data_IF_240965813681
#
_entry.id   IF_240965813681
#
_cell.length_a   1.000
_cell.length_b   1.000
_cell.length_c   1.000
_cell.angle_alpha   90.00
_cell.angle_beta   90.00
_cell.angle_gamma   90.00
#
_symmetry.space_group_name_H-M   'P 1'
#
loop_
_entity.id
_entity.type
_entity.pdbx_description
1 polymer ?
#
# COMPACT_ATOMS: atom_id res chain seq x y z
N UNK A 1 52.62 76.60 -44.94
CA UNK A 1 52.13 76.41 -43.71
C UNK A 1 50.59 76.41 -42.99
N UNK A 2 49.70 75.10 -42.61
CA UNK A 2 48.79 74.63 -41.99
C UNK A 2 48.58 73.36 -42.73
N UNK A 3 48.26 72.82 -41.63
CA UNK A 3 48.13 70.82 -41.67
C UNK A 3 46.25 70.45 -41.95
N UNK A 4 46.07 69.15 -42.18
CA UNK A 4 45.87 68.33 -42.55
C UNK A 4 44.53 68.17 -40.71
N UNK A 5 43.20 67.80 -40.86
CA UNK A 5 42.63 66.29 -40.19
C UNK A 5 41.35 66.58 -40.02
N UNK A 6 40.37 65.48 -40.17
CA UNK A 6 39.14 64.97 -40.44
C UNK A 6 38.79 64.89 -39.01
N UNK A 7 37.58 65.09 -39.38
CA UNK A 7 36.59 64.90 -37.80
C UNK A 7 36.07 63.54 -37.87
N UNK A 8 35.93 63.19 -36.84
CA UNK A 8 35.51 61.77 -36.17
C UNK A 8 33.66 61.64 -36.22
N UNK A 9 33.08 61.08 -35.72
CA UNK A 9 31.83 60.23 -34.96
C UNK A 9 31.60 60.14 -33.35
N UNK A 10 30.98 61.08 -33.11
CA UNK A 10 30.71 60.36 -31.12
C UNK A 10 30.18 59.15 -31.47
N UNK A 11 30.86 58.40 -30.50
CA UNK A 11 30.35 57.26 -30.07
C UNK A 11 29.47 57.09 -28.73
N UNK A 12 28.08 56.92 -28.52
CA UNK A 12 27.86 56.82 -27.75
C UNK A 12 27.87 55.50 -26.72
N UNK A 13 28.48 55.64 -25.55
CA UNK A 13 28.99 54.43 -24.70
C UNK A 13 27.47 54.41 -23.81
N UNK A 14 26.75 53.08 -24.24
CA UNK A 14 25.34 52.69 -23.42
C UNK A 14 26.05 51.09 -22.87
N UNK A 15 26.44 51.52 -21.41
CA UNK A 15 27.09 51.15 -20.96
C UNK A 15 25.47 49.49 -20.77
N UNK A 16 25.83 48.13 -20.96
CA UNK A 16 25.07 47.46 -20.96
C UNK A 16 24.95 46.81 -19.14
N UNK A 17 24.29 47.11 -18.54
CA UNK A 17 24.12 46.03 -16.91
C UNK A 17 23.26 44.99 -17.34
N UNK A 18 24.16 43.91 -17.30
CA UNK A 18 23.75 42.35 -17.17
C UNK A 18 24.05 42.38 -15.76
N UNK A 19 22.28 42.35 -15.61
CA UNK A 19 22.34 41.65 -14.15
C UNK A 19 22.19 40.12 -14.34
N UNK A 20 23.59 39.53 -14.02
CA UNK A 20 23.12 38.20 -13.75
C UNK A 20 22.53 37.38 -12.41
N UNK A 21 20.95 37.71 -13.15
CA UNK A 21 20.65 36.85 -10.95
C UNK A 21 21.33 35.99 -10.54
N UNK A 22 21.48 35.92 -9.83
CA UNK A 22 22.41 34.78 -9.05
C UNK A 22 20.73 33.97 -8.77
N UNK A 23 20.41 32.91 -9.59
CA UNK A 23 19.42 32.25 -9.05
C UNK A 23 19.91 31.52 -7.73
N UNK A 24 18.63 31.50 -6.70
CA UNK A 24 19.16 30.72 -5.34
C UNK A 24 19.05 29.11 -6.30
N UNK A 25 20.53 28.51 -5.12
CA UNK A 25 20.67 27.36 -4.88
C UNK A 25 19.48 26.75 -3.80
N UNK A 26 19.15 27.38 -3.44
CA UNK A 26 18.48 26.72 -2.29
C UNK A 26 16.76 26.69 -2.49
N UNK A 27 16.25 25.97 -2.87
CA UNK A 27 14.59 25.67 -2.95
C UNK A 27 14.04 24.91 -2.04
N UNK A 28 12.74 25.54 -1.20
CA UNK A 28 12.46 24.84 -0.47
C UNK A 28 11.04 24.10 -1.05
N UNK A 29 10.93 22.26 -0.17
CA UNK A 29 9.76 21.70 -1.30
C UNK A 29 9.50 21.15 0.00
N UNK A 30 7.85 21.02 0.32
CA UNK A 30 7.07 20.70 1.27
C UNK A 30 6.57 19.02 0.22
N UNK A 31 6.95 18.02 0.48
CA UNK A 31 6.75 16.68 0.34
C UNK A 31 5.16 16.09 1.86
N UNK A 32 4.12 15.62 0.94
CA UNK A 32 3.03 15.08 1.35
C UNK A 32 2.93 13.70 1.22
N UNK A 33 2.98 12.57 2.17
CA UNK A 33 2.99 11.48 1.37
C UNK A 33 1.79 10.93 2.22
N UNK A 34 1.29 9.57 1.84
CA UNK A 34 0.51 7.96 2.61
C UNK A 34 1.12 7.03 1.47
N UNK A 35 0.93 6.22 2.30
CA UNK A 35 0.59 4.81 1.55
C UNK A 35 -0.12 4.15 2.28
N UNK A 36 -0.62 2.76 1.86
CA UNK A 36 -1.41 1.74 2.44
C UNK A 36 -3.04 2.05 3.12
N UNK A 37 -3.08 3.34 2.46
CA UNK A 37 -4.93 3.32 2.30
C UNK A 37 -5.53 2.72 2.66
N UNK A 38 -5.28 1.25 2.25
CA UNK A 38 -6.46 -0.09 1.51
C UNK A 38 -7.99 0.60 1.97
N UNK A 39 -8.40 1.45 1.36
CA UNK A 39 -10.15 1.93 0.83
C UNK A 39 -10.36 2.48 2.16
N UNK A 40 -9.64 2.95 2.97
CA UNK A 40 -10.30 3.88 3.82
C UNK A 40 -10.37 5.54 3.91
N UNK A 41 -11.38 5.75 3.02
CA UNK A 41 -11.89 6.72 2.50
C UNK A 41 -12.85 7.79 3.69
N UNK A 42 -12.95 7.01 4.53
CA UNK A 42 -14.08 7.57 5.65
C UNK A 42 -13.60 7.89 6.86
N UNK A 43 -13.25 8.69 8.05
CA UNK A 43 -13.21 8.98 9.39
C UNK A 43 -13.76 7.86 10.10
N UNK A 44 -12.80 6.92 10.45
CA UNK A 44 -13.32 5.60 11.57
C UNK A 44 -12.27 5.30 11.75
N UNK A 45 -12.25 5.17 13.69
CA UNK A 45 -11.27 4.11 14.09
C UNK A 45 -10.27 5.24 14.16
N UNK A 46 -8.68 4.98 13.61
CA UNK A 46 -7.49 5.51 13.56
C UNK A 46 -7.69 6.13 12.17
N UNK A 47 -7.92 5.85 11.41
CA UNK A 47 -8.41 6.54 9.78
C UNK A 47 -8.98 8.04 9.72
N UNK A 48 -8.17 8.96 9.30
CA UNK A 48 -8.50 10.64 9.00
C UNK A 48 -9.56 10.32 7.96
N UNK A 49 -9.54 9.58 7.08
CA UNK A 49 -10.36 9.63 5.76
C UNK A 49 -9.76 10.62 5.03
N UNK A 50 -10.12 10.37 3.68
CA UNK A 50 -9.56 11.40 2.70
C UNK A 50 -9.84 12.83 2.59
N UNK A 51 -11.14 13.49 3.15
CA UNK A 51 -11.14 14.77 3.49
C UNK A 51 -10.75 15.72 4.52
N UNK A 52 -9.98 14.94 5.64
CA UNK A 52 -8.66 15.86 6.22
C UNK A 52 -7.81 15.18 5.76
N UNK A 53 -7.33 14.33 4.92
CA UNK A 53 -6.00 14.26 4.25
C UNK A 53 -5.72 15.25 2.99
N UNK A 54 -6.79 15.66 2.03
CA UNK A 54 -7.50 17.18 1.10
C UNK A 54 -7.31 18.04 1.84
N UNK A 55 -8.15 18.22 3.45
CA UNK A 55 -7.76 19.71 4.11
C UNK A 55 -6.65 20.19 4.45
N UNK A 56 -5.41 19.28 5.02
CA UNK A 56 -4.05 19.46 4.88
C UNK A 56 -3.38 19.84 4.02
N UNK A 57 -3.59 19.14 2.66
CA UNK A 57 -2.87 19.53 1.38
C UNK A 57 -3.34 21.00 1.08
N UNK A 58 -4.50 21.43 0.96
CA UNK A 58 -5.15 22.39 0.73
C UNK A 58 -4.90 23.57 1.41
N UNK A 59 -4.88 23.72 2.62
CA UNK A 59 -3.62 24.57 3.63
C UNK A 59 -2.88 24.49 3.24
N UNK A 60 -1.63 23.36 2.97
CA UNK A 60 -0.18 23.37 2.66
C UNK A 60 -0.04 24.18 1.59
N UNK A 61 -0.89 23.97 0.73
CA UNK A 61 -0.79 24.94 -0.54
C UNK A 61 -0.72 26.29 -0.21
N UNK A 62 -1.62 26.70 0.19
CA UNK A 62 -2.43 28.16 0.37
C UNK A 62 -0.79 28.69 0.96
N UNK A 63 0.01 28.16 1.92
CA UNK A 63 0.84 28.77 2.88
C UNK A 63 2.37 28.65 2.20
N UNK A 64 2.66 27.52 1.22
CA UNK A 64 3.74 26.69 1.03
C UNK A 64 3.72 26.53 -0.84
N UNK A 65 4.82 27.79 -1.02
CA UNK A 65 4.99 27.56 -2.93
C UNK A 65 4.63 26.40 -3.40
N UNK A 66 5.68 25.26 -3.06
CA UNK A 66 5.75 24.34 -3.52
C UNK A 66 5.67 23.28 -2.89
N UNK A 67 5.26 22.20 -3.04
CA UNK A 67 4.02 21.71 -2.71
C UNK A 67 4.20 20.31 -3.59
N UNK A 68 4.48 18.87 -3.42
CA UNK A 68 4.50 17.36 -4.28
C UNK A 68 4.28 16.88 -2.97
N UNK A 69 2.76 15.89 -3.43
CA UNK A 69 1.87 15.27 -2.99
C UNK A 69 2.08 13.92 -3.73
N UNK A 70 2.41 12.47 -2.48
CA UNK A 70 2.51 11.27 -3.25
C UNK A 70 1.98 10.04 -2.41
N UNK A 71 1.37 9.16 -3.23
CA UNK A 71 1.20 7.82 -2.76
C UNK A 71 1.54 6.64 -2.68
N UNK A 72 2.31 6.08 -1.78
CA UNK A 72 3.30 4.55 -2.04
C UNK A 72 2.51 3.60 -2.00
N UNK A 73 1.07 3.43 -3.25
CA UNK A 73 0.39 2.39 -3.61
C UNK A 73 -0.13 1.47 -2.13
N UNK A 74 -1.42 0.15 -2.65
CA UNK A 74 -2.08 -0.42 -1.53
C UNK A 74 -3.28 0.84 -1.61
N UNK A 75 -3.56 1.59 -2.26
CA UNK A 75 -5.38 2.75 -2.14
C UNK A 75 -6.23 1.40 -2.07
N UNK A 76 -6.04 0.85 -2.57
CA UNK A 76 -7.54 -0.52 -2.72
C UNK A 76 -7.13 -1.39 -1.53
N UNK A 77 -8.29 -2.55 -1.54
CA UNK A 77 -8.75 -3.87 -0.46
C UNK A 77 -8.98 -2.70 0.87
N UNK A 78 -9.47 -3.80 1.57
CA UNK A 78 -9.63 -3.13 3.06
C UNK A 78 -11.17 -2.57 3.58
N UNK A 79 -11.94 -2.07 2.76
CA UNK A 79 -13.18 -1.32 3.07
C UNK A 79 -14.13 -1.98 2.16
N UNK A 80 -15.62 -2.02 2.78
CA UNK A 80 -16.82 -2.40 1.91
C UNK A 80 -16.91 -1.65 0.41
N UNK A 81 -17.04 -0.35 0.38
CA UNK A 81 -16.87 0.51 -0.41
C UNK A 81 -15.96 -0.79 -1.75
N UNK A 82 -14.58 -0.35 -1.17
CA UNK A 82 -13.68 -0.84 -2.02
C UNK A 82 -14.20 -2.48 -2.58
N UNK A 83 -14.09 -3.32 -1.70
CA UNK A 83 -14.59 -4.84 -2.39
C UNK A 83 -16.00 -4.71 -2.86
N UNK A 84 -16.80 -3.80 -2.45
CA UNK A 84 -18.27 -4.24 -3.38
C UNK A 84 -17.93 -3.57 -4.97
N UNK A 85 -17.24 -2.67 -4.93
CA UNK A 85 -17.34 -1.49 -6.60
C UNK A 85 -15.54 -1.75 -7.25
N UNK A 86 -14.97 -2.68 -6.55
CA UNK A 86 -13.96 -3.59 -6.97
C UNK A 86 -12.89 -2.34 -7.04
N UNK A 87 -12.45 -1.69 -6.20
CA UNK A 87 -11.27 -0.36 -5.94
C UNK A 87 -11.54 1.02 -6.81
N UNK A 88 -12.93 0.56 -8.17
CA UNK A 88 -12.75 1.78 -8.55
C UNK A 88 -13.14 3.10 -7.76
N UNK A 89 -14.08 3.24 -6.73
CA UNK A 89 -14.95 4.50 -6.07
C UNK A 89 -13.44 5.24 -5.57
N UNK A 90 -12.21 3.99 -5.10
CA UNK A 90 -11.28 4.70 -4.02
C UNK A 90 -10.54 5.48 -4.53
N UNK A 91 -10.09 5.28 -6.01
CA UNK A 91 -9.39 6.90 -7.03
C UNK A 91 -10.40 7.95 -7.40
N UNK A 92 -11.56 7.87 -7.29
CA UNK A 92 -12.04 8.73 -7.64
C UNK A 92 -12.06 9.65 -6.70
N UNK A 93 -12.07 9.24 -5.09
CA UNK A 93 -12.02 9.67 -4.23
C UNK A 93 -10.82 10.57 -3.93
N UNK A 94 -9.59 9.68 -4.42
CA UNK A 94 -8.37 9.56 -4.14
C UNK A 94 -7.73 10.79 -4.74
N UNK A 95 -8.38 11.11 -6.01
CA UNK A 95 -7.87 12.40 -6.82
C UNK A 95 -8.31 13.85 -6.44
N UNK A 96 -9.73 13.67 -5.38
CA UNK A 96 -9.44 15.19 -4.52
C UNK A 96 -8.25 14.98 -3.27
N UNK A 97 -7.86 14.49 -3.02
CA UNK A 97 -6.56 15.04 -2.54
C UNK A 97 -5.27 15.44 -3.53
N UNK A 98 -5.50 15.72 -4.95
CA UNK A 98 -4.66 15.76 -5.51
C UNK A 98 -3.02 15.75 -5.66
N UNK A 99 -2.91 13.95 -5.79
CA UNK A 99 -1.65 13.87 -5.63
C UNK A 99 -1.05 13.91 -6.71
N UNK A 100 0.35 14.14 -6.89
CA UNK A 100 1.33 14.57 -7.99
C UNK A 100 1.71 13.03 -8.49
N UNK A 101 1.68 11.91 -8.37
CA UNK A 101 2.24 10.27 -8.37
C UNK A 101 1.87 9.46 -7.89
N UNK A 102 1.35 8.30 -8.23
CA UNK A 102 0.96 6.96 -6.81
C UNK A 102 2.02 5.75 -7.21
N UNK A 103 2.40 5.29 -6.28
CA UNK A 103 2.93 4.03 -6.71
C UNK A 103 1.93 2.68 -7.11
N UNK A 104 2.13 1.80 -7.71
CA UNK A 104 1.88 0.45 -7.46
C UNK A 104 1.87 -0.23 -5.58
N UNK A 105 0.97 -0.48 -5.54
CA UNK A 105 1.31 -1.81 -4.25
C UNK A 105 0.73 -3.22 -4.92
N UNK A 106 0.89 -4.16 -3.71
CA UNK A 106 0.38 -5.85 -4.31
C UNK A 106 -1.34 -5.24 -3.98
N UNK A 107 -1.84 -4.60 -4.03
CA UNK A 107 -3.25 -4.71 -3.43
C UNK A 107 -4.20 -4.37 -4.25
N UNK A 108 -3.41 -3.41 -5.44
CA UNK A 108 -3.83 -2.89 -6.68
C UNK A 108 -4.50 -4.47 -7.75
N UNK A 109 -3.48 -5.12 -7.45
CA UNK A 109 -3.94 -6.74 -8.18
C UNK A 109 -5.25 -7.83 -7.83
N UNK A 110 -5.66 -7.54 -6.60
CA UNK A 110 -6.48 -8.07 -5.68
C UNK A 110 -7.96 -8.99 -6.66
N UNK A 111 -8.06 -7.48 -7.80
CA UNK A 111 -9.38 -7.63 -8.54
C UNK A 111 -8.68 -8.27 -9.72
N UNK A 112 -7.29 -8.91 -10.21
CA UNK A 112 -6.26 -8.90 -11.32
C UNK A 112 -6.32 -7.90 -11.81
N UNK A 113 -4.79 -8.03 -13.01
CA UNK A 113 -4.27 -7.06 -13.02
C UNK A 113 -4.71 -6.06 -14.23
N UNK A 114 -5.59 -6.89 -15.37
CA UNK A 114 -6.38 -6.24 -15.85
C UNK A 114 -6.84 -4.67 -15.37
N UNK A 115 -7.64 -4.66 -14.08
CA UNK A 115 -8.12 -4.12 -13.15
C UNK A 115 -7.28 -2.85 -13.36
N UNK A 116 -6.36 -2.85 -12.95
CA UNK A 116 -5.03 -1.52 -12.99
C UNK A 116 -5.35 -0.49 -14.30
N UNK A 117 -5.81 -1.05 -15.36
CA UNK A 117 -6.12 -0.25 -16.44
C UNK A 117 -6.96 0.78 -16.45
N UNK A 118 -8.29 0.40 -15.29
CA UNK A 118 -9.19 1.32 -15.02
C UNK A 118 -8.88 2.42 -13.88
N UNK A 119 -7.91 1.71 -13.13
CA UNK A 119 -7.72 2.45 -12.29
C UNK A 119 -7.28 3.94 -12.60
N UNK A 120 -6.14 3.49 -13.40
CA UNK A 120 -5.29 4.34 -14.47
C UNK A 120 -6.12 5.54 -14.99
N UNK A 121 -7.10 5.13 -15.60
CA UNK A 121 -8.13 5.60 -16.38
C UNK A 121 -8.58 6.88 -15.12
N UNK A 122 -9.15 6.35 -14.12
CA UNK A 122 -9.86 7.23 -12.95
C UNK A 122 -8.98 8.51 -12.23
N UNK A 123 -7.84 7.85 -12.23
CA UNK A 123 -6.44 8.53 -11.87
C UNK A 123 -6.05 9.78 -12.43
N UNK A 124 -6.25 11.07 -11.73
CA UNK A 124 -5.75 12.30 -12.26
C UNK A 124 -4.38 12.65 -12.38
N UNK A 125 -3.64 11.25 -11.85
CA UNK A 125 -2.40 11.65 -11.55
C UNK A 125 -1.61 10.25 -12.06
N UNK A 126 0.11 9.93 -12.49
CA UNK A 126 0.57 9.11 -13.19
C UNK A 126 0.61 7.97 -11.90
N UNK A 127 0.22 6.89 -12.30
CA UNK A 127 0.23 5.61 -11.58
C UNK A 127 1.73 5.08 -12.02
N UNK A 128 2.38 4.69 -11.24
CA UNK A 128 4.26 4.49 -11.30
C UNK A 128 4.34 2.97 -10.98
N UNK A 129 5.37 2.31 -11.56
CA UNK A 129 5.83 1.02 -10.89
C UNK A 129 7.09 0.78 -12.43
N UNK A 130 8.24 0.43 -12.12
CA UNK A 130 9.43 0.57 -13.25
C UNK A 130 9.53 -1.21 -13.40
N UNK A 131 8.90 -1.87 -12.57
CA UNK A 131 9.12 -3.11 -12.29
C UNK A 131 7.97 -4.54 -12.49
N UNK A 132 6.80 -3.72 -13.27
CA UNK A 132 5.69 -4.57 -13.60
C UNK A 132 5.27 -4.89 -14.55
N UNK A 133 5.07 -5.82 -15.43
CA UNK A 133 4.90 -6.16 -16.77
C UNK A 133 4.01 -7.24 -16.64
N UNK A 134 3.34 -7.05 -17.68
CA UNK A 134 2.13 -8.28 -18.19
C UNK A 134 2.82 -8.97 -19.00
N UNK A 135 2.15 -10.22 -19.21
CA UNK A 135 2.49 -11.50 -19.82
C UNK A 135 3.28 -11.07 -21.10
N UNK A 136 2.97 -9.72 -22.11
CA UNK A 136 3.31 -9.59 -23.42
C UNK A 136 4.60 -8.52 -23.51
N UNK A 137 4.83 -8.57 -21.94
CA UNK A 137 5.97 -8.13 -21.82
C UNK A 137 5.80 -6.03 -21.50
N UNK A 138 4.28 -5.86 -21.65
CA UNK A 138 3.87 -4.26 -21.39
C UNK A 138 4.11 -4.04 -20.37
N UNK A 139 4.55 -2.47 -19.93
CA UNK A 139 4.35 -2.45 -18.59
C UNK A 139 3.18 -2.06 -18.27
N UNK A 140 2.62 -2.33 -16.68
CA UNK A 140 1.44 -2.62 -16.04
C UNK A 140 0.86 -0.97 -15.92
N UNK A 141 2.12 -0.18 -15.17
CA UNK A 141 2.07 1.18 -14.66
C UNK A 141 1.45 1.80 -15.89
N UNK A 142 1.78 3.26 -16.06
CA UNK A 142 1.64 4.33 -16.81
C UNK A 142 3.53 4.89 -17.08
N UNK A 143 3.67 4.89 -16.31
CA UNK A 143 5.32 5.08 -16.40
C UNK A 143 6.30 4.67 -15.42
N UNK A 144 7.55 4.20 -15.49
CA UNK A 144 8.34 3.32 -14.76
C UNK A 144 8.75 4.63 -14.20
N UNK A 145 9.33 6.02 -14.05
CA UNK A 145 9.26 6.95 -13.19
C UNK A 145 8.52 8.70 -14.38
N UNK A 146 8.44 9.37 -13.44
CA UNK A 146 8.58 10.62 -13.54
C UNK A 146 9.85 11.71 -13.77
N UNK A 147 9.65 12.58 -14.38
CA UNK A 147 10.57 14.29 -14.50
C UNK A 147 9.23 15.13 -13.94
N UNK A 148 9.41 15.92 -13.53
CA UNK A 148 8.60 17.10 -13.07
C UNK A 148 9.26 18.06 -12.49
N UNK A 149 9.07 19.62 -13.03
CA UNK A 149 9.85 20.81 -12.88
C UNK A 149 8.42 21.16 -11.36
N UNK A 150 9.34 21.73 -10.00
CA UNK A 150 8.69 22.30 -9.54
C UNK A 150 9.44 23.63 -9.07
N UNK A 151 8.65 24.55 -8.77
CA UNK A 151 9.95 26.11 -9.17
C UNK A 151 11.04 26.12 -10.16
N UNK A 152 12.33 26.22 -9.66
CA UNK A 152 13.65 25.87 -10.42
C UNK A 152 14.24 24.27 -10.15
N UNK A 153 13.13 23.61 -9.34
CA UNK A 153 13.77 22.32 -9.15
C UNK A 153 13.20 21.08 -9.93
N UNK A 154 13.97 20.22 -11.13
CA UNK A 154 13.74 19.37 -11.39
C UNK A 154 13.49 17.89 -10.68
N UNK A 155 12.61 17.50 -10.39
CA UNK A 155 12.24 16.46 -9.78
C UNK A 155 11.62 15.13 -10.51
N UNK A 156 12.91 14.04 -9.91
CA UNK A 156 12.43 12.64 -10.45
C UNK A 156 11.88 11.62 -9.45
N UNK A 157 11.42 11.15 -9.62
CA UNK A 157 9.97 10.34 -9.29
C UNK A 157 9.91 9.02 -9.49
N UNK A 158 10.39 7.49 -9.10
CA UNK A 158 10.51 6.23 -9.95
C UNK A 158 9.42 5.60 -9.19
N UNK A 159 8.42 4.95 -9.55
CA UNK A 159 7.85 3.56 -8.60
C UNK A 159 8.15 2.05 -8.72
N UNK A 160 8.67 1.90 -7.63
CA UNK A 160 9.42 0.41 -7.33
C UNK A 160 7.96 -0.39 -6.36
N UNK A 161 7.48 -1.88 -7.35
CA UNK A 161 7.24 -2.71 -6.38
C UNK A 161 7.49 -4.01 -5.96
N UNK A 162 7.62 -4.69 -4.94
CA UNK A 162 8.02 -5.84 -4.65
C UNK A 162 8.16 -7.05 -5.51
N UNK A 163 8.94 -7.96 -5.89
CA UNK A 163 9.31 -8.67 -6.60
C UNK A 163 8.28 -10.05 -5.98
N UNK A 164 7.92 -10.04 -4.65
CA UNK A 164 7.52 -11.01 -4.11
C UNK A 164 5.92 -11.11 -4.58
N UNK A 165 5.34 -9.81 -5.58
CA UNK A 165 4.07 -9.62 -5.54
C UNK A 165 3.26 -10.89 -5.73
N UNK A 166 3.55 -11.65 -6.61
CA UNK A 166 2.90 -12.85 -7.20
C UNK A 166 2.97 -13.70 -6.43
N UNK A 167 3.47 -13.71 -4.65
CA UNK A 167 3.50 -14.97 -3.87
C UNK A 167 2.10 -14.38 -2.94
N UNK A 168 1.97 -12.86 -2.93
CA UNK A 168 1.34 -12.01 -2.15
C UNK A 168 -0.21 -11.55 -2.82
N UNK A 169 -0.58 -12.14 -4.15
CA UNK A 169 -2.24 -11.65 -4.65
C UNK A 169 -2.36 -13.07 -4.87
N UNK A 170 -3.93 -12.90 -5.13
CA UNK A 170 -4.36 -14.00 -5.91
C UNK A 170 -3.88 -14.11 -7.21
N UNK A 171 -3.84 -15.93 -7.54
CA UNK A 171 -3.24 -15.63 -8.74
C UNK A 171 -3.92 -15.78 -10.09
N UNK A 172 -5.54 -16.42 -9.71
CA UNK A 172 -6.49 -16.00 -10.78
C UNK A 172 -6.62 -14.66 -11.02
N UNK A 173 -6.14 -14.23 -12.53
CA UNK A 173 -6.51 -13.20 -13.44
C UNK A 173 -4.71 -12.36 -12.93
N UNK A 174 -4.07 -13.32 -12.49
CA UNK A 174 -2.66 -12.44 -12.14
C UNK A 174 -1.83 -13.52 -12.44
N UNK A 175 -2.07 -14.28 -13.63
CA UNK A 175 -1.37 -15.37 -14.35
C UNK A 175 0.18 -14.58 -15.45
N UNK A 176 1.49 -15.22 -15.23
CA UNK A 176 2.45 -15.19 -15.98
C UNK A 176 2.96 -13.78 -15.73
N UNK A 177 2.43 -13.27 -14.93
CA UNK A 177 3.06 -11.41 -14.84
C UNK A 177 4.62 -11.35 -14.05
N UNK A 178 5.44 -10.84 -14.81
CA UNK A 178 7.02 -10.92 -14.36
C UNK A 178 6.40 -9.28 -13.72
N UNK A 179 7.63 -9.32 -12.56
CA UNK A 179 8.42 -8.33 -11.93
C UNK A 179 9.41 -8.26 -11.91
N UNK A 180 10.35 -7.42 -11.81
CA UNK A 180 11.37 -7.31 -12.06
C UNK A 180 12.15 -7.14 -10.83
N UNK A 181 13.35 -7.49 -10.59
CA UNK A 181 14.46 -7.08 -9.41
C UNK A 181 14.19 -5.44 -8.57
N UNK A 182 14.04 -4.95 -8.17
CA UNK A 182 13.62 -3.82 -7.80
C UNK A 182 14.62 -3.37 -7.48
N UNK A 183 15.87 -3.67 -6.97
CA UNK A 183 16.94 -2.99 -6.32
C UNK A 183 17.75 -2.68 -8.01
N UNK A 184 17.91 -3.92 -8.46
CA UNK A 184 18.84 -3.78 -10.39
C UNK A 184 18.13 -2.55 -10.35
N UNK A 185 16.31 -2.51 -10.71
CA UNK A 185 15.88 -1.44 -11.99
C UNK A 185 15.88 -0.11 -11.21
N UNK A 186 16.10 0.55 -9.62
CA UNK A 186 16.52 1.39 -9.62
C UNK A 186 17.76 1.81 -9.39
N UNK A 187 18.46 1.16 -9.65
CA UNK A 187 20.18 1.21 -9.81
C UNK A 187 20.65 1.89 -10.88
N UNK A 188 19.46 0.50 -11.96
CA UNK A 188 19.61 1.38 -13.24
C UNK A 188 19.10 2.86 -14.05
N UNK A 189 17.81 3.13 -13.31
CA UNK A 189 17.09 4.08 -13.14
C UNK A 189 17.47 5.05 -12.43
N UNK A 190 18.63 5.19 -11.72
CA UNK A 190 19.50 6.23 -10.94
C UNK A 190 20.34 6.72 -11.73
N UNK A 191 21.31 5.54 -11.83
CA UNK A 191 22.38 5.88 -13.40
C UNK A 191 21.76 6.67 -14.38
N UNK A 192 20.52 6.51 -14.72
CA UNK A 192 20.11 7.40 -16.25
C UNK A 192 19.30 8.68 -15.85
N UNK A 193 19.27 8.63 -14.73
CA UNK A 193 18.22 9.72 -14.44
C UNK A 193 18.93 11.29 -13.59
N UNK A 194 19.59 10.18 -12.33
CA UNK A 194 20.56 11.63 -11.39
C UNK A 194 21.31 12.61 -12.26
N UNK A 195 21.60 12.42 -13.66
CA UNK A 195 22.40 14.12 -13.97
C UNK A 195 21.36 14.81 -14.38
N UNK A 196 20.25 14.67 -14.04
CA UNK A 196 18.77 15.19 -15.22
C UNK A 196 17.85 15.68 -14.32
N UNK A 197 18.38 15.45 -12.59
CA UNK A 197 17.24 15.87 -11.68
C UNK A 197 17.78 16.47 -10.50
N UNK A 198 17.53 17.46 -9.80
CA UNK A 198 17.92 17.92 -8.55
C UNK A 198 17.96 17.34 -7.40
N UNK A 199 16.52 16.54 -7.32
CA UNK A 199 16.12 15.59 -6.62
C UNK A 199 15.50 14.24 -7.33
N UNK A 200 16.14 13.49 -6.80
CA UNK A 200 15.43 11.53 -7.14
C UNK A 200 14.78 11.16 -5.91
N UNK A 201 13.50 10.38 -5.97
CA UNK A 201 12.45 10.05 -5.24
C UNK A 201 11.99 8.62 -5.76
N UNK A 202 12.36 7.94 -4.79
CA UNK A 202 11.49 6.49 -5.02
C UNK A 202 9.95 6.20 -4.19
N UNK A 203 9.00 6.09 -5.15
CA UNK A 203 7.89 5.29 -4.35
C UNK A 203 8.09 3.94 -4.50
N UNK A 204 8.53 3.44 -2.95
CA UNK A 204 8.65 2.35 -3.05
C UNK A 204 7.58 1.38 -2.26
N UNK A 205 7.33 0.48 -2.96
CA UNK A 205 5.84 -0.51 -2.07
C UNK A 205 6.78 -2.03 -2.07
N UNK A 206 8.09 -1.79 -1.54
CA UNK A 206 9.47 -2.77 -0.81
C UNK A 206 8.65 -3.38 0.58
N UNK A 207 8.44 -2.49 1.37
CA UNK A 207 8.61 -2.52 3.09
C UNK A 207 9.79 -2.29 3.65
N UNK A 208 9.35 -2.01 4.68
CA UNK A 208 10.38 -0.86 5.23
C UNK A 208 12.14 -1.15 5.56
N UNK A 209 12.13 -2.64 5.96
CA UNK A 209 13.43 -3.14 5.84
C UNK A 209 14.54 -3.42 3.93
N UNK A 210 13.33 -3.90 3.38
CA UNK A 210 13.98 -3.72 2.08
C UNK A 210 14.05 -2.21 1.57
N UNK A 211 13.05 -1.52 1.68
CA UNK A 211 13.31 0.20 1.73
C UNK A 211 14.72 0.37 2.18
N UNK A 212 14.74 0.22 3.52
CA UNK A 212 16.50 0.67 3.74
C UNK A 212 17.70 0.14 3.24
N UNK A 213 17.15 -1.26 2.56
CA UNK A 213 18.04 -1.92 2.02
C UNK A 213 18.54 -1.56 0.62
N UNK A 214 17.49 -1.13 0.10
CA UNK A 214 17.51 -0.38 -1.49
C UNK A 214 18.21 1.09 -0.94
N UNK A 215 18.39 1.76 0.13
CA UNK A 215 18.86 2.84 0.51
C UNK A 215 20.04 2.67 0.82
N UNK A 216 20.61 1.36 1.09
CA UNK A 216 22.30 0.93 1.21
C UNK A 216 22.81 0.62 -0.19
N UNK A 217 22.57 -0.19 -1.18
CA UNK A 217 21.98 -0.87 -2.22
C UNK A 217 22.69 0.02 -3.69
N UNK A 218 21.52 1.48 -3.17
CA UNK A 218 21.61 2.12 -4.60
C UNK A 218 21.77 3.67 -4.31
N UNK A 219 22.92 4.33 -3.93
CA UNK A 219 23.53 5.24 -3.72
C UNK A 219 22.98 6.31 -5.21
N UNK A 220 22.46 7.82 -4.25
CA UNK A 220 21.86 8.60 -5.39
C UNK A 220 20.17 8.86 -5.67
N UNK A 221 19.73 8.02 -4.81
CA UNK A 221 18.17 8.30 -4.54
C UNK A 221 18.72 9.55 -3.28
N UNK A 222 17.80 10.35 -3.19
CA UNK A 222 17.87 11.30 -1.88
C UNK A 222 16.86 11.03 -0.80
N UNK A 223 15.52 10.48 -1.95
CA UNK A 223 14.31 10.11 -0.74
C UNK A 223 13.49 8.44 -1.15
N UNK A 224 13.51 7.98 -0.33
CA UNK A 224 12.34 6.61 -0.54
C UNK A 224 11.03 7.05 0.46
N UNK A 225 9.83 6.87 -0.06
CA UNK A 225 8.56 7.05 0.49
C UNK A 225 8.08 5.65 0.43
N UNK A 226 7.77 4.69 1.30
CA UNK A 226 7.96 3.60 1.62
C UNK A 226 6.35 3.26 1.82
N UNK A 227 6.29 1.63 2.12
CA UNK A 227 4.72 1.27 1.91
C UNK A 227 4.54 -0.32 2.08
N UNK A 228 3.29 -0.89 1.73
CA UNK A 228 3.88 -2.51 1.69
C UNK A 228 3.46 -3.07 4.03
N UNK A 229 4.59 -2.52 4.30
CA UNK A 229 4.96 -3.35 5.60
C UNK A 229 4.24 -2.58 6.79
N UNK A 230 3.29 -1.39 6.14
CA UNK A 230 2.32 -0.75 6.92
C UNK A 230 3.40 0.16 8.62
N UNK A 231 4.64 0.35 8.07
CA UNK A 231 6.09 0.66 9.29
C UNK A 231 5.24 1.67 9.80
N UNK A 232 4.91 2.23 11.01
CA UNK A 232 5.37 3.41 11.56
C UNK A 232 6.30 3.75 11.87
N UNK A 233 7.14 5.02 11.11
CA UNK A 233 8.02 5.27 10.88
C UNK A 233 8.37 6.97 11.93
N UNK A 234 8.29 6.81 12.93
CA UNK A 234 8.21 7.40 14.11
C UNK A 234 9.18 8.85 14.06
N UNK A 235 10.79 8.52 13.47
CA UNK A 235 11.44 9.61 12.89
C UNK A 235 11.53 8.30 11.28
N UNK A 236 11.65 9.86 10.75
CA UNK A 236 12.93 9.36 9.60
C UNK A 236 14.01 8.69 9.74
N UNK A 237 14.46 7.78 8.57
CA UNK A 237 15.50 7.28 8.60
C UNK A 237 16.40 7.77 8.01
N UNK A 238 18.00 7.91 7.85
CA UNK A 238 19.15 8.17 7.17
C UNK A 238 19.70 7.27 6.88
N UNK A 239 19.94 6.62 5.61
CA UNK A 239 20.67 5.81 5.47
C UNK A 239 22.00 6.66 4.17
N UNK A 240 22.99 7.04 4.95
CA UNK A 240 23.85 7.50 4.07
C UNK A 240 23.05 9.15 3.31
N UNK A 241 23.35 9.24 1.59
CA UNK A 241 22.86 10.53 1.51
C UNK A 241 21.11 10.02 1.08
N UNK A 242 20.57 8.97 1.57
CA UNK A 242 19.08 8.83 1.30
C UNK A 242 18.27 8.99 2.55
N UNK A 243 16.82 9.83 2.81
CA UNK A 243 16.18 9.56 3.53
C UNK A 243 14.66 8.53 3.07
N UNK A 244 14.75 7.70 4.52
CA UNK A 244 13.53 6.70 4.20
C UNK A 244 12.34 7.09 5.04
N UNK A 245 11.10 7.04 4.76
CA UNK A 245 9.76 7.52 5.11
C UNK A 245 9.07 6.77 5.02
N UNK A 246 7.73 6.60 5.71
CA UNK A 246 6.61 5.97 5.76
C UNK A 246 5.31 6.36 6.74
N UNK A 247 4.28 6.32 6.34
CA UNK A 247 3.39 6.78 6.85
C UNK A 247 2.18 6.02 7.98
N UNK A 248 2.75 4.67 8.08
CA UNK A 248 2.03 3.43 8.84
C UNK A 248 0.66 2.95 7.94
N UNK A 249 -0.48 3.33 8.32
CA UNK A 249 -1.79 2.56 7.09
C UNK A 249 -2.75 2.80 7.59
N UNK A 250 -3.58 3.24 6.58
CA UNK A 250 -5.06 3.49 6.64
C UNK A 250 -5.44 4.51 6.82
N UNK A 251 -5.07 5.98 6.58
CA UNK A 251 -4.42 7.45 6.47
C UNK A 251 -4.58 7.51 8.02
N UNK A 252 -4.40 6.87 9.15
CA UNK A 252 -4.06 7.42 10.21
C UNK A 252 -2.40 7.95 10.61
N UNK A 253 -1.88 8.47 9.21
CA UNK A 253 -0.97 9.27 9.72
C UNK A 253 -0.53 9.57 8.12
N UNK A 254 -0.63 11.00 8.05
CA UNK A 254 -0.15 11.79 7.10
C UNK A 254 1.87 11.88 7.18
N UNK A 255 2.57 11.25 6.22
CA UNK A 255 3.90 12.04 6.09
C UNK A 255 4.08 13.58 5.74
N UNK A 256 4.59 14.41 6.46
CA UNK A 256 4.60 15.74 5.97
C UNK A 256 6.49 16.40 6.50
N UNK A 257 7.33 16.21 5.09
CA UNK A 257 8.20 16.58 4.97
C UNK A 257 8.57 18.10 4.37
N UNK A 258 9.44 19.00 5.71
CA UNK A 258 9.94 20.23 4.36
C UNK A 258 11.71 20.14 4.86
N UNK A 259 11.54 19.81 3.57
CA UNK A 259 13.01 20.03 2.77
C UNK A 259 13.54 21.13 1.85
N UNK A 260 14.67 21.34 2.13
CA UNK A 260 15.19 22.28 1.34
C UNK A 260 16.12 21.71 0.53
N UNK A 261 16.62 21.78 -0.79
CA UNK A 261 17.12 21.22 -2.08
C UNK A 261 18.05 22.15 -2.36
N UNK A 262 19.36 21.56 -2.65
CA UNK A 262 20.32 22.05 -3.34
C UNK A 262 20.30 21.96 -4.70
N UNK A 263 20.20 22.99 -5.79
CA UNK A 263 20.03 22.45 -6.90
C UNK A 263 21.55 22.88 -7.91
N UNK A 264 22.29 23.04 -7.16
CA UNK A 264 23.59 23.06 -7.78
C UNK A 264 24.33 21.76 -7.44
N UNK A 265 24.24 21.01 -6.22
CA UNK A 265 24.68 20.00 -5.70
C UNK A 265 23.96 19.20 -6.12
N UNK A 266 22.78 19.12 -5.99
CA UNK A 266 21.88 17.58 -6.83
C UNK A 266 21.47 16.88 -5.65
N UNK A 267 21.05 17.60 -4.39
CA UNK A 267 21.12 16.74 -3.05
C UNK A 267 20.41 17.74 -2.37
N UNK A 268 19.52 17.19 -1.51
CA UNK A 268 18.98 17.51 0.00
C UNK A 268 19.93 18.41 1.01
N UNK A 269 20.13 19.70 1.29
CA UNK A 269 20.42 20.08 2.20
C UNK A 269 19.82 20.06 3.29
N UNK A 270 18.39 20.35 3.78
CA UNK A 270 17.88 20.56 4.56
C UNK A 270 16.38 19.24 4.75
N UNK A 271 16.76 18.96 6.19
CA UNK A 271 15.33 17.50 5.99
C UNK A 271 14.93 17.95 7.59
N UNK A 272 13.63 18.38 7.62
CA UNK A 272 13.17 17.81 8.57
C UNK A 272 11.42 17.45 8.10
N UNK A 273 11.00 16.35 9.10
CA UNK A 273 10.03 15.41 8.85
C UNK A 273 9.00 14.89 9.96
N UNK A 274 7.70 14.76 9.71
CA UNK A 274 6.98 14.42 10.46
C UNK A 274 5.78 13.78 10.44
N UNK A 275 5.59 12.67 11.46
CA UNK A 275 3.80 12.05 10.95
C UNK A 275 3.05 12.80 11.33
N UNK A 276 1.82 13.42 11.25
CA UNK A 276 0.73 13.98 12.03
C UNK A 276 -0.55 13.13 11.69
N UNK A 277 -0.82 12.70 13.22
CA UNK A 277 -1.33 11.40 13.22
C UNK A 277 -2.97 11.94 13.24
N UNK A 278 -3.96 11.18 12.30
CA UNK A 278 -4.99 11.78 11.78
C UNK A 278 -6.02 12.66 12.61
N UNK A 279 -6.68 12.35 14.24
CA UNK A 279 -6.74 13.20 15.19
C UNK A 279 -5.88 14.90 14.65
N UNK A 280 -4.62 15.04 14.75
CA UNK A 280 -3.95 16.37 14.77
C UNK A 280 -4.03 17.09 13.47
N UNK A 281 -4.58 16.37 12.00
CA UNK A 281 -4.95 16.87 11.04
C UNK A 281 -6.11 17.73 10.85
N UNK A 282 -6.33 19.19 10.14
CA UNK A 282 -7.50 19.80 9.87
C UNK A 282 -8.72 19.24 9.95
N UNK A 283 -9.72 19.80 10.00
CA UNK A 283 -11.28 19.54 10.14
C UNK A 283 -11.18 19.25 8.50
N UNK A 284 -12.12 18.02 8.53
CA UNK A 284 -12.49 17.91 7.35
C UNK A 284 -12.76 18.53 5.72
N UNK A 285 -12.48 18.23 4.54
CA UNK A 285 -13.35 19.57 3.18
C UNK A 285 -14.55 18.92 3.29
N UNK A 286 -15.28 19.61 3.43
CA UNK A 286 -16.95 19.62 3.49
C UNK A 286 -17.36 18.82 1.96
N UNK A 287 -16.83 19.22 0.95
CA UNK A 287 -17.06 18.79 -0.35
C UNK A 287 -16.53 17.41 -0.49
N UNK A 288 -15.41 16.86 0.17
CA UNK A 288 -14.85 15.93 0.03
C UNK A 288 -15.47 15.08 0.59
N UNK A 289 -15.89 15.30 2.31
CA UNK A 289 -16.56 14.63 2.77
C UNK A 289 -17.86 14.25 2.39
N UNK A 290 -18.14 14.73 1.97
CA UNK A 290 -20.18 14.73 1.24
C UNK A 290 -20.02 13.80 0.12
N UNK A 291 -18.87 13.64 -0.54
CA UNK A 291 -18.28 12.66 -1.62
C UNK A 291 -18.24 11.29 -1.03
N UNK A 292 -17.92 11.29 -0.12
CA UNK A 292 -17.05 10.17 0.96
C UNK A 292 -18.55 9.51 1.19
N UNK A 293 -19.60 10.26 1.59
CA UNK A 293 -20.97 9.44 2.24
C UNK A 293 -21.69 9.45 1.15
N UNK A 294 -21.98 9.89 0.22
CA UNK A 294 -22.58 9.47 -0.86
C UNK A 294 -22.01 8.10 -1.48
N UNK A 295 -20.63 7.85 -1.32
CA UNK A 295 -20.29 6.38 -1.51
C UNK A 295 -20.38 5.26 -0.06
N UNK A 296 -20.45 5.52 0.88
CA UNK A 296 -21.08 5.00 2.07
C UNK A 296 -22.40 4.30 2.15
N UNK A 297 -22.64 5.25 2.23
CA UNK A 297 -24.22 5.52 2.11
C UNK A 297 -24.61 4.36 1.14
N UNK A 298 -23.80 3.69 -0.42
CA UNK A 298 -24.12 2.82 -1.63
C UNK A 298 -24.39 1.60 -0.45
N UNK A 299 -23.29 0.86 0.58
CA UNK A 299 -23.05 -0.10 1.16
C UNK A 299 -23.56 -0.05 2.64
N UNK A 300 -24.07 1.05 3.07
CA UNK A 300 -24.87 0.90 4.22
C UNK A 300 -25.61 -0.01 4.76
N UNK A 301 -26.74 -0.15 3.69
CA UNK A 301 -27.67 -0.87 3.99
C UNK A 301 -27.58 -2.75 4.36
N UNK A 302 -26.49 -2.98 3.69
CA UNK A 302 -26.12 -4.08 3.44
C UNK A 302 -24.79 -4.24 4.66
N UNK A 303 -24.46 -3.82 4.87
CA UNK A 303 -23.24 -3.46 5.95
C UNK A 303 -23.00 -3.45 7.41
N UNK A 304 -24.19 -2.05 7.83
CA UNK A 304 -24.84 -2.06 9.20
C UNK A 304 -25.64 -2.44 9.85
N UNK A 305 -25.78 -3.90 9.79
CA UNK A 305 -26.70 -4.34 9.89
C UNK A 305 -25.72 -5.57 11.22
N UNK A 306 -26.39 -5.16 12.41
CA UNK A 306 -26.21 -5.69 13.50
C UNK A 306 -26.15 -7.51 13.64
N UNK A 307 -25.02 -8.00 13.69
CA UNK A 307 -25.10 -9.90 13.52
C UNK A 307 -24.97 -9.80 14.81
N UNK A 308 -23.75 -9.86 16.09
CA UNK A 308 -23.93 -9.89 17.04
C UNK A 308 -23.31 -9.17 17.89
N UNK A 309 -22.89 -9.38 19.75
CA UNK A 309 -22.31 -8.71 20.61
C UNK A 309 -21.36 -9.28 21.43
N UNK A 310 -19.96 -8.79 21.07
CA UNK A 310 -19.03 -9.14 22.13
C UNK A 310 -18.38 -9.01 23.17
N UNK A 311 -18.51 -9.42 24.18
CA UNK A 311 -18.05 -9.36 25.75
C UNK A 311 -16.53 -8.74 25.55
N UNK A 312 -15.69 -9.30 24.71
CA UNK A 312 -14.17 -9.19 24.69
C UNK A 312 -13.96 -8.37 23.44
N UNK A 313 -12.85 -7.76 23.70
CA UNK A 313 -11.91 -7.46 21.76
C UNK A 313 -10.98 -8.88 21.89
N UNK A 314 -10.71 -9.35 21.03
CA UNK A 314 -9.74 -10.32 20.45
C UNK A 314 -8.38 -9.46 19.96
N UNK A 315 -7.23 -10.30 19.78
CA UNK A 315 -6.02 -10.24 19.42
C UNK A 315 -5.98 -10.29 17.79
N UNK A 316 -5.47 -10.32 16.82
CA UNK A 316 -5.28 -10.71 15.93
C UNK A 316 -4.81 -12.12 15.24
N UNK A 317 -4.40 -12.81 16.08
CA UNK A 317 -4.47 -14.31 16.12
C UNK A 317 -5.38 -15.23 16.79
N UNK A 318 -6.68 -14.40 18.09
CA UNK A 318 -7.88 -14.86 18.53
C UNK A 318 -8.48 -14.73 17.32
N UNK A 319 -8.64 -13.65 16.54
CA UNK A 319 -9.24 -13.33 15.47
C UNK A 319 -9.59 -14.67 14.81
N UNK A 320 -7.98 -14.86 13.74
CA UNK A 320 -7.50 -15.62 13.22
C UNK A 320 -8.25 -16.97 13.52
N UNK A 321 -7.62 -17.30 14.82
CA UNK A 321 -8.31 -18.82 15.12
C UNK A 321 -10.05 -19.18 15.54
N UNK A 322 -10.47 -17.57 15.89
CA UNK A 322 -11.84 -17.96 15.77
C UNK A 322 -12.56 -17.81 14.40
N UNK A 323 -11.97 -17.52 13.38
CA UNK A 323 -12.12 -18.24 12.04
C UNK A 323 -11.70 -19.53 11.25
N UNK A 324 -10.81 -19.87 11.79
CA UNK A 324 -10.41 -21.35 11.53
C UNK A 324 -11.61 -22.40 11.84
N UNK A 325 -11.95 -21.88 13.02
CA UNK A 325 -12.98 -22.86 14.11
C UNK A 325 -14.13 -23.18 13.27
N UNK A 326 -14.08 -21.63 12.73
CA UNK A 326 -16.01 -21.49 11.73
C UNK A 326 -15.81 -22.04 10.00
N UNK A 327 -14.30 -22.07 9.80
CA UNK A 327 -14.69 -22.42 8.21
C UNK A 327 -14.18 -23.58 8.59
N UNK A 328 -13.69 -25.13 9.32
CA UNK A 328 -13.34 -25.90 9.52
C UNK A 328 -14.63 -26.50 9.65
N UNK A 329 -15.65 -26.41 10.66
CA UNK A 329 -16.74 -26.46 11.24
C UNK A 329 -18.10 -26.20 9.78
N UNK A 330 -17.99 -25.30 8.92
CA UNK A 330 -18.50 -25.32 7.76
C UNK A 330 -18.46 -26.34 6.69
N UNK A 331 -17.20 -26.42 6.10
CA UNK A 331 -16.77 -27.59 5.67
C UNK A 331 -16.41 -28.77 6.09
N UNK A 332 -16.69 -29.06 7.44
CA UNK A 332 -16.56 -30.51 8.00
C UNK A 332 -15.38 -31.30 8.13
N UNK A 333 -14.62 -30.07 8.08
CA UNK A 333 -13.27 -30.64 7.81
C UNK A 333 -12.64 -30.80 9.59
N UNK A 334 -11.30 -32.11 9.86
CA UNK A 334 -11.09 -32.07 11.08
C UNK A 334 -10.33 -30.58 11.68
N UNK A 335 -9.73 -29.67 10.76
CA UNK A 335 -9.24 -27.89 11.37
C UNK A 335 -9.52 -27.11 10.09
N UNK A 336 -9.18 -25.73 10.51
CA UNK A 336 -8.87 -25.49 9.62
C UNK A 336 -8.11 -24.00 9.87
N UNK A 337 -7.56 -23.82 8.42
CA UNK A 337 -6.05 -22.61 8.35
C UNK A 337 -6.35 -21.34 7.83
N UNK A 338 -6.13 -20.79 8.40
CA UNK A 338 -6.08 -18.95 7.75
C UNK A 338 -5.20 -18.26 8.24
N UNK A 339 -4.31 -17.83 6.51
CA UNK A 339 -3.33 -17.01 6.96
C UNK A 339 -3.48 -15.72 7.81
N UNK A 340 -2.62 -15.13 8.19
CA UNK A 340 -2.48 -13.81 9.60
C UNK A 340 -2.81 -12.73 8.70
N UNK A 341 -2.12 -12.74 7.08
CA UNK A 341 -2.12 -11.75 6.18
C UNK A 341 -3.69 -11.72 5.67
N UNK A 342 -4.75 -12.55 5.77
CA UNK A 342 -6.07 -11.93 5.47
C UNK A 342 -6.83 -11.62 6.35
N UNK A 343 -6.84 -11.90 7.62
CA UNK A 343 -7.05 -11.15 8.50
C UNK A 343 -6.92 -9.63 9.01
N UNK A 344 -7.89 -8.79 8.51
CA UNK A 344 -7.32 -6.65 8.45
C UNK A 344 -7.24 -6.50 9.65
N UNK A 345 -8.28 -6.38 10.01
CA UNK A 345 -9.30 -5.60 11.45
C UNK A 345 -9.52 -6.92 12.61
N UNK A 346 -9.85 -6.71 13.68
CA UNK A 346 -10.01 -7.61 15.05
C UNK A 346 -11.60 -7.50 14.94
N UNK A 347 -12.30 -8.41 16.01
CA UNK A 347 -13.30 -8.85 16.39
C UNK A 347 -12.78 -7.64 17.50
N UNK A 348 -13.41 -6.57 17.35
CA UNK A 348 -13.79 -5.38 18.81
C UNK A 348 -14.90 -6.12 20.08
N UNK A 349 -14.69 -5.47 21.20
CA UNK A 349 -16.04 -5.41 22.28
C UNK A 349 -16.89 -4.55 21.93
N UNK A 350 -17.97 -5.22 22.20
CA UNK A 350 -19.52 -4.30 22.07
C UNK A 350 -20.19 -5.03 20.66
N UNK A 351 -20.73 -3.86 19.70
CA UNK A 351 -21.80 -4.52 18.85
C UNK A 351 -20.49 -4.32 17.85
N UNK A 352 -21.12 -5.69 17.27
CA UNK A 352 -20.72 -6.56 15.99
C UNK A 352 -21.72 -6.31 14.71
N UNK A 353 -21.60 -5.86 13.57
CA UNK A 353 -21.50 -6.00 12.38
C UNK A 353 -21.28 -6.67 11.23
N UNK A 354 -22.06 -6.57 9.89
CA UNK A 354 -21.71 -7.58 8.81
C UNK A 354 -20.68 -6.36 8.39
N UNK A 355 -20.18 -4.80 8.75
CA UNK A 355 -19.10 -4.45 8.32
C UNK A 355 -17.91 -4.86 9.03
N UNK A 356 -17.65 -4.87 9.72
CA UNK A 356 -16.65 -5.35 10.83
C UNK A 356 -16.20 -6.75 10.48
N UNK A 357 -16.63 -7.64 9.75
CA UNK A 357 -16.73 -8.59 8.97
C UNK A 357 -15.91 -8.98 7.80
N UNK A 358 -16.84 -7.69 7.06
CA UNK A 358 -16.12 -7.10 6.01
C UNK A 358 -14.70 -6.29 5.89
N UNK A 359 -14.55 -5.76 7.29
CA UNK A 359 -12.77 -5.05 8.03
C UNK A 359 -11.65 -6.04 7.84
N UNK A 360 -12.42 -6.99 8.63
CA UNK A 360 -11.64 -8.41 8.99
C UNK A 360 -11.20 -8.70 7.62
N UNK A 361 -12.36 -9.26 6.65
CA UNK A 361 -11.74 -10.20 5.64
C UNK A 361 -12.70 -9.52 4.70
N UNK A 362 -11.69 -8.75 3.39
CA UNK A 362 -12.44 -7.88 2.22
C UNK A 362 -12.06 -8.15 1.05
N UNK A 363 -10.98 -9.85 0.75
CA UNK A 363 -10.59 -10.44 -0.06
C UNK A 363 -11.98 -10.69 -0.26
N UNK A 364 -12.83 -11.19 -0.13
CA UNK A 364 -14.21 -11.98 -1.24
C UNK A 364 -13.62 -13.79 -1.20
N UNK A 365 -12.16 -14.12 -0.36
CA UNK A 365 -11.71 -15.27 -1.33
C UNK A 365 -13.58 -16.65 -0.71
N UNK A 366 -13.17 -17.45 -1.73
CA UNK A 366 -14.02 -18.81 -1.28
C UNK A 366 -13.29 -19.85 -0.49
N UNK A 367 -14.23 -20.68 0.30
CA UNK A 367 -13.68 -22.00 0.93
C UNK A 367 -13.05 -22.61 0.17
N UNK A 368 -12.15 -23.65 0.57
CA UNK A 368 -11.52 -24.28 -0.03
C UNK A 368 -10.97 -25.78 0.51
N UNK A 369 -11.59 -27.23 0.41
CA UNK A 369 -11.09 -28.46 0.83
C UNK A 369 -9.79 -28.87 0.75
N UNK A 370 -8.78 -28.66 1.45
CA UNK A 370 -7.33 -28.75 1.34
C UNK A 370 -6.93 -30.79 1.58
N UNK A 371 -6.87 -31.36 0.27
CA UNK A 371 -5.95 -32.53 0.96
C UNK A 371 -4.36 -32.77 0.77
N UNK A 372 -3.94 -33.21 1.35
CA UNK A 372 -2.12 -32.89 1.10
C UNK A 372 -1.19 -33.88 2.26
N UNK A 373 -0.15 -34.25 1.66
CA UNK A 373 0.75 -34.60 2.81
C UNK A 373 1.15 -33.73 4.08
N UNK A 374 1.55 -34.42 5.16
CA UNK A 374 2.04 -33.33 6.41
C UNK A 374 2.90 -32.87 5.67
N UNK A 375 4.16 -33.52 5.37
CA UNK A 375 5.74 -32.19 4.84
C UNK A 375 4.91 -31.72 4.41
N UNK A 376 3.80 -31.45 3.17
CA UNK A 376 3.38 -30.15 2.23
C UNK A 376 2.30 -29.28 3.36
N UNK A 377 1.64 -29.89 4.42
CA UNK A 377 1.00 -29.00 5.09
C UNK A 377 1.94 -28.08 6.39
N UNK A 378 3.04 -28.54 6.70
CA UNK A 378 4.02 -27.67 7.17
C UNK A 378 4.52 -26.99 6.35
N UNK A 379 4.55 -26.68 5.07
CA UNK A 379 5.29 -25.88 4.32
C UNK A 379 4.02 -24.70 4.20
N UNK A 380 2.66 -25.06 4.02
CA UNK A 380 1.64 -24.49 3.44
C UNK A 380 1.30 -23.33 4.90
N UNK A 381 1.18 -23.99 6.11
CA UNK A 381 1.19 -23.16 7.79
C UNK A 381 2.15 -21.98 8.06
N UNK A 382 3.84 -22.83 7.39
CA UNK A 382 4.74 -21.86 7.79
C UNK A 382 4.92 -20.63 6.51
N UNK A 383 3.90 -20.36 5.51
CA UNK A 383 3.99 -19.39 4.96
C UNK A 383 3.80 -17.93 5.38
N UNK A 384 3.25 -17.94 6.15
CA UNK A 384 3.47 -16.68 7.57
C UNK A 384 4.53 -16.54 8.57
N UNK A 385 5.17 -15.53 8.71
CA UNK A 385 6.62 -15.32 9.37
C UNK A 385 6.16 -15.77 10.80
N UNK A 386 5.28 -15.57 11.29
CA UNK A 386 5.16 -16.44 12.23
C UNK A 386 4.42 -18.25 12.50
N UNK A 387 5.66 -18.78 12.46
CA UNK A 387 5.29 -19.89 12.39
C UNK A 387 3.62 -20.75 13.66
N UNK A 388 2.69 -21.27 12.56
CA UNK A 388 2.04 -21.25 13.64
C UNK A 388 1.84 -22.23 14.47
N UNK A 389 1.62 -22.54 15.34
CA UNK A 389 1.88 -23.39 16.74
C UNK A 389 1.68 -24.68 16.11
N UNK A 390 0.43 -25.36 15.58
CA UNK A 390 0.28 -26.26 15.48
C UNK A 390 1.52 -26.84 14.44
N UNK A 391 2.63 -26.39 14.19
CA UNK A 391 3.61 -26.96 13.22
C UNK A 391 4.52 -27.81 13.55
N UNK A 392 5.09 -27.97 14.36
CA UNK A 392 5.75 -28.82 15.92
C UNK A 392 4.73 -30.29 15.78
N UNK A 393 3.72 -30.30 16.06
CA UNK A 393 2.68 -31.58 16.22
C UNK A 393 2.71 -32.24 14.70
N UNK A 394 2.47 -31.68 13.18
CA UNK A 394 2.17 -32.43 12.32
C UNK A 394 3.15 -33.48 12.40
N UNK A 395 3.04 -34.55 11.89
CA UNK A 395 3.71 -35.72 11.07
C UNK A 395 3.73 -35.58 10.02
N UNK A 396 4.64 -35.65 9.04
CA UNK A 396 5.09 -35.45 8.04
C UNK A 396 4.72 -36.12 6.84
N UNK A 397 4.72 -37.90 7.43
CA UNK A 397 4.18 -38.87 6.60
C UNK A 397 2.62 -39.23 5.95
N UNK A 398 1.82 -38.54 7.18
CA UNK A 398 0.59 -38.50 7.44
C UNK A 398 -0.14 -37.52 6.80
N UNK A 399 -1.36 -38.19 6.38
CA UNK A 399 -2.42 -37.06 5.19
C UNK A 399 -3.12 -36.54 5.92
N UNK A 400 -3.60 -35.35 5.43
CA UNK A 400 -4.06 -34.01 6.25
C UNK A 400 -5.38 -33.59 4.85
N UNK A 401 -6.70 -33.58 5.99
CA UNK A 401 -7.68 -32.71 5.30
C UNK A 401 -7.93 -31.72 6.32
N UNK A 402 -8.21 -30.59 5.68
CA UNK A 402 -8.58 -29.07 6.33
C UNK A 402 -9.14 -27.93 5.25
N UNK A 403 -9.31 -27.38 5.49
CA UNK A 403 -10.44 -26.00 5.28
C UNK A 403 -9.12 -24.32 5.47
N UNK A 404 -9.29 -24.07 3.85
CA UNK A 404 -8.74 -22.88 3.91
C UNK A 404 -9.25 -21.91 3.10
N UNK A 405 -8.88 -20.85 2.67
CA UNK A 405 -9.66 -20.00 1.60
C UNK A 405 -8.69 -19.82 0.43
N UNK A 406 -9.35 -19.38 -0.66
CA UNK A 406 -8.93 -19.80 -2.03
C UNK A 406 -7.60 -19.41 -2.31
N UNK A 407 -6.85 -18.13 -1.71
CA UNK A 407 -5.84 -17.28 -2.02
C UNK A 407 -4.07 -18.76 -1.55
N UNK A 408 -4.81 -19.04 0.19
CA UNK A 408 -3.90 -20.06 0.75
C UNK A 408 -3.83 -21.59 -0.70
N UNK A 409 -4.90 -22.21 -1.13
CA UNK A 409 -5.42 -23.60 -1.27
C UNK A 409 -4.19 -22.82 -3.30
N UNK A 410 -4.45 -21.73 -3.68
CA UNK A 410 -3.78 -21.94 -5.12
C UNK A 410 -2.39 -21.10 -4.97
N UNK A 411 -1.80 -20.80 -3.76
CA UNK A 411 -0.73 -20.70 -3.45
C UNK A 411 0.30 -22.08 -3.02
N UNK A 412 -0.74 -22.84 -2.40
CA UNK A 412 -0.37 -24.24 -1.87
C UNK A 412 0.44 -24.92 -3.10
N UNK A 413 -1.13 -24.78 -4.14
CA UNK A 413 -0.87 -25.84 -5.32
C UNK A 413 -0.02 -25.08 -6.59
N UNK A 414 0.48 -24.15 -6.43
CA UNK A 414 1.74 -23.41 -7.01
C UNK A 414 2.97 -23.77 -6.32
N UNK A 415 3.21 -23.82 -5.58
CA UNK A 415 4.48 -24.04 -4.60
C UNK A 415 4.52 -25.60 -4.13
N UNK A 416 4.06 -26.15 -4.19
CA UNK A 416 3.93 -27.86 -4.43
C UNK A 416 3.17 -28.74 -5.40
N UNK A 417 3.36 -28.19 -6.49
CA UNK A 417 2.76 -29.07 -7.60
C UNK A 417 2.49 -30.76 -8.34
N UNK A 418 1.31 -31.40 -8.00
CA UNK A 418 0.86 -32.30 -7.58
C UNK A 418 0.97 -32.89 -6.27
N UNK A 419 1.18 -32.43 -5.16
CA UNK A 419 1.00 -32.50 -4.12
C UNK A 419 -0.16 -32.17 -3.32
N UNK A 420 -1.14 -31.50 -3.88
CA UNK A 420 -1.72 -30.25 -3.16
C UNK A 420 -2.93 -31.62 -4.07
N UNK A 421 -4.22 -31.54 -3.07
CA UNK A 421 -5.86 -31.61 -4.11
C UNK A 421 -7.03 -30.54 -3.26
N UNK A 422 -7.10 -29.91 -3.99
CA UNK A 422 -8.07 -28.63 -3.71
C UNK A 422 -9.63 -29.08 -4.47
N UNK A 423 -10.58 -28.88 -3.35
CA UNK A 423 -12.03 -28.88 -3.68
C UNK A 423 -12.70 -27.89 -3.28
N UNK A 424 -12.48 -26.92 -4.21
CA UNK A 424 -12.95 -25.55 -4.36
C UNK A 424 -14.64 -25.58 -3.64
N UNK A 425 -15.43 -24.76 -2.46
CA UNK A 425 -16.70 -24.76 -2.05
C UNK A 425 -16.93 -23.52 -2.87
N UNK A 426 -18.27 -23.33 -3.06
CA UNK A 426 -19.18 -22.19 -3.68
C UNK A 426 -19.17 -21.03 -2.49
N UNK A 427 -18.77 -20.91 -1.35
CA UNK A 427 -19.25 -20.30 -0.04
C UNK A 427 -18.08 -18.98 -0.47
N UNK A 428 -18.44 -17.93 0.38
CA UNK A 428 -17.43 -17.34 0.47
C UNK A 428 -16.54 -17.63 1.87
N UNK A 429 -15.47 -17.26 2.27
CA UNK A 429 -15.67 -17.27 4.05
C UNK A 429 -15.80 -16.44 4.51
N UNK A 430 -16.16 -14.89 4.36
CA UNK A 430 -16.60 -14.11 4.77
C UNK A 430 -18.42 -13.93 4.92
N UNK A 431 -18.89 -14.92 4.20
CA UNK A 431 -20.55 -15.14 4.40
C UNK A 431 -20.52 -16.82 5.09
N UNK A 432 -19.60 -17.32 5.23
CA UNK A 432 -19.82 -18.30 6.44
C UNK A 432 -19.64 -17.61 7.67
N UNK A 433 -18.78 -16.82 8.07
CA UNK A 433 -18.30 -16.29 9.06
C UNK A 433 -19.56 -15.57 9.67
N UNK A 434 -20.21 -14.81 8.67
CA UNK A 434 -21.39 -13.81 8.92
C UNK A 434 -22.29 -14.52 9.59
N UNK A 435 -22.78 -15.68 8.91
CA UNK A 435 -23.68 -16.70 8.82
C UNK A 435 -23.45 -17.49 10.33
N UNK A 436 -22.08 -17.59 10.58
CA UNK A 436 -21.98 -18.77 11.80
C UNK A 436 -22.84 -17.23 13.03
N UNK A 437 -21.99 -16.84 12.97
CA UNK A 437 -22.03 -15.73 14.30
C UNK A 437 -23.51 -14.68 14.30
N UNK A 438 -24.13 -15.36 13.16
CA UNK A 438 -25.85 -14.57 13.47
C UNK A 438 -26.18 -15.97 14.31
N UNK A 439 -25.77 -17.01 13.97
CA UNK A 439 -26.96 -18.23 14.58
C UNK A 439 -26.43 -18.54 15.80
N UNK A 440 -24.86 -18.58 16.20
CA UNK A 440 -24.52 -18.96 17.06
C UNK A 440 -23.47 -17.70 18.06
N UNK A 441 -23.75 -16.77 17.62
CA UNK A 441 -22.81 -15.21 18.07
C UNK A 441 -21.08 -15.71 18.25
N UNK A 442 -20.69 -14.98 18.68
CA UNK A 442 -19.24 -15.08 18.99
C UNK A 442 -18.87 -15.97 20.58
N UNK A 443 -18.38 -16.73 20.45
CA UNK A 443 -17.52 -17.70 20.99
C UNK A 443 -16.06 -16.82 21.80
N UNK A 444 -16.56 -16.84 23.24
CA UNK A 444 -15.03 -15.87 24.03
C UNK A 444 -14.08 -16.81 23.83
N UNK A 445 -12.93 -16.75 23.24
CA UNK A 445 -11.30 -17.26 23.42
C UNK A 445 -11.04 -17.77 24.85
N UNK A 446 -11.58 -19.11 24.92
CA UNK A 446 -10.31 -19.76 26.20
C UNK A 446 -9.20 -19.22 26.59
N UNK A 447 -8.91 -18.43 28.03
CA UNK A 447 -8.16 -18.55 27.93
C UNK A 447 -7.30 -19.73 28.18
N UNK A 448 -6.39 -20.42 26.49
CA UNK A 448 -5.93 -20.98 26.60
C UNK A 448 -4.09 -21.02 26.27
N UNK A 449 -3.55 -21.54 27.11
CA UNK A 449 -2.09 -21.67 26.22
C UNK A 449 -1.73 -23.25 26.11
N UNK A 450 -2.97 -23.92 24.88
CA UNK A 450 -2.57 -24.72 24.48
C UNK A 450 -3.60 -24.52 22.73
N UNK A 451 -2.51 -24.69 21.92
CA UNK A 451 -2.68 -24.99 20.43
C UNK A 451 -3.76 -25.52 20.45
N UNK A 452 -4.80 -25.09 19.42
CA UNK A 452 -6.23 -26.28 18.81
C UNK A 452 -4.76 -27.89 18.76
N UNK A 453 -5.24 -29.01 19.12
CA UNK A 453 -4.30 -30.51 18.16
C UNK A 453 -4.98 -30.35 17.09
N UNK A 454 -4.32 -30.42 16.00
CA UNK A 454 -4.55 -31.11 14.19
C UNK A 454 -4.71 -32.87 14.70
N UNK A 455 -5.89 -33.30 14.94
CA UNK A 455 -6.01 -34.58 14.91
C UNK A 455 -5.84 -35.30 13.86
N UNK A 456 -5.88 -36.10 13.44
CA UNK A 456 -5.49 -37.11 12.37
C UNK A 456 -7.35 -37.22 12.08
N UNK A 457 -7.55 -37.60 11.00
CA UNK A 457 -8.71 -38.41 10.33
C UNK A 457 -8.22 -39.50 10.34
N UNK A 458 -9.07 -40.31 10.92
CA UNK A 458 -9.48 -41.67 10.87
C UNK A 458 -10.65 -42.13 9.70
#
# INVERSE_FOLDING_TARGET
>A
MNRIIWTWLRVMAGGLMIVSSTQASFESLVVIHTNDIHGHIAEAGQSAGIARITALVNQTREHKKHVLVLDAGDAISGTPVSTMFNGSPIFEVMNLVGYDAGGLGTHEFDHGFARIALFRDIATHPVLAANAFAPDGTLIADAPFLIRKIGNMQIGIIGLITADTPRMITPIGNENLHFADPTLTAHDLVRALRKQVDLLIVLAHLGHEQEKQLAIDVPGIDLIVGGRSHTLVHRPVRIGGTWVVQAHRYGSHVGYLEIEVDTKANRIASFDGVLIPARDLPAPDKHVMNVVAAWDRRVSEIVDVKIAESDTAFTTEQTRTFFEKIIARSAGTPFGYYNLGGVRDVIRKGEITVRHIWSIEPFGNKLVRVTTDGATLKRIITMDEDTHAASESIDPEEQYTFTTNSFVADQAKIRSPGKVKLEPLKELVRDVIIDHIRQYGIETPQQSGTSPSISTSH
#
